data_IF_282859388221
#
_entry.id   IF_282859388221
#
_cell.length_a   1.000
_cell.length_b   1.000
_cell.length_c   1.000
_cell.angle_alpha   90.00
_cell.angle_beta   90.00
_cell.angle_gamma   90.00
#
_symmetry.space_group_name_H-M   'P 1'
#
loop_
_entity.id
_entity.type
_entity.pdbx_description
1 polymer ?
#
# COMPACT_ATOMS: atom_id res chain seq x y z
N UNK A 1 71.58 62.05 9.25
CA UNK A 1 73.09 62.04 8.64
C UNK A 1 73.51 60.74 8.48
N UNK A 2 74.10 60.78 7.42
CA UNK A 2 74.75 59.65 6.79
C UNK A 2 74.61 59.73 4.84
N UNK A 3 75.27 60.89 4.14
CA UNK A 3 75.66 60.95 3.04
C UNK A 3 77.40 60.04 2.31
N UNK A 4 76.88 58.93 1.54
CA UNK A 4 77.95 58.90 0.30
C UNK A 4 77.80 57.82 -0.69
N UNK A 5 77.19 57.43 -1.63
CA UNK A 5 78.13 57.83 -2.94
C UNK A 5 79.74 56.83 -3.14
N UNK A 6 80.23 56.06 -4.04
CA UNK A 6 79.76 56.35 -5.42
C UNK A 6 80.40 54.97 -6.22
N UNK A 7 79.35 54.45 -7.00
CA UNK A 7 79.79 54.11 -9.00
C UNK A 7 80.89 53.32 -9.07
N UNK A 8 80.39 52.10 -9.95
CA UNK A 8 80.89 52.21 -11.18
C UNK A 8 80.13 50.73 -11.70
N UNK A 9 79.66 50.02 -13.00
CA UNK A 9 80.41 50.67 -14.53
C UNK A 9 79.96 49.73 -15.37
N UNK A 10 79.44 50.23 -16.76
CA UNK A 10 79.94 48.87 -17.98
C UNK A 10 78.04 48.83 -18.61
N UNK A 11 77.24 49.11 -19.21
CA UNK A 11 77.56 49.06 -20.46
C UNK A 11 77.48 47.47 -21.47
N UNK A 12 76.34 46.95 -21.74
CA UNK A 12 76.04 47.93 -23.60
C UNK A 12 74.72 47.56 -23.78
N UNK A 13 73.45 48.82 -24.64
CA UNK A 13 73.40 49.49 -25.65
C UNK A 13 73.21 48.14 -27.15
N UNK A 14 71.29 48.99 -26.95
CA UNK A 14 71.29 48.86 -29.14
C UNK A 14 71.10 47.49 -29.81
N UNK A 15 69.81 47.09 -30.35
CA UNK A 15 69.74 47.97 -31.15
C UNK A 15 67.82 48.34 -31.35
N UNK A 16 67.15 49.00 -31.99
CA UNK A 16 66.41 49.55 -33.07
C UNK A 16 64.63 48.75 -32.65
N UNK A 17 63.73 49.56 -32.69
CA UNK A 17 63.33 50.27 -33.35
C UNK A 17 62.20 49.69 -34.47
N UNK A 18 60.89 49.63 -33.98
CA UNK A 18 59.85 50.04 -35.29
C UNK A 18 58.58 50.44 -34.47
N UNK A 19 57.79 52.12 -34.26
CA UNK A 19 57.12 52.62 -34.17
C UNK A 19 55.90 53.01 -35.35
N UNK A 20 54.95 51.84 -34.74
CA UNK A 20 53.58 52.19 -35.19
C UNK A 20 52.81 52.71 -33.83
N UNK A 21 52.01 53.62 -33.49
CA UNK A 21 51.15 54.06 -32.42
C UNK A 21 49.80 53.49 -32.81
N UNK A 22 49.34 52.76 -31.49
CA UNK A 22 47.86 52.14 -32.06
C UNK A 22 47.52 52.86 -30.36
N UNK A 23 46.37 54.04 -30.57
CA UNK A 23 45.58 54.14 -29.88
C UNK A 23 45.52 53.51 -28.89
N UNK A 24 45.30 53.95 -27.44
CA UNK A 24 45.01 53.10 -26.31
C UNK A 24 43.17 53.14 -26.38
N UNK A 25 42.47 52.39 -27.32
CA UNK A 25 41.54 51.70 -27.10
C UNK A 25 41.36 50.92 -25.84
N UNK A 26 40.59 51.42 -24.67
CA UNK A 26 40.38 50.69 -23.48
C UNK A 26 39.30 50.54 -24.09
N UNK A 27 39.29 48.76 -24.34
CA UNK A 27 38.56 47.63 -24.57
C UNK A 27 37.84 47.59 -22.96
N UNK A 28 36.86 48.13 -22.23
CA UNK A 28 35.47 48.01 -21.32
C UNK A 28 34.87 46.31 -21.30
N UNK A 29 35.85 45.05 -20.93
CA UNK A 29 35.44 43.96 -20.65
C UNK A 29 34.69 43.74 -20.08
N UNK A 30 33.60 44.00 -20.32
CA UNK A 30 32.25 43.43 -19.71
C UNK A 30 32.38 42.11 -19.66
N UNK A 31 32.90 41.25 -18.77
CA UNK A 31 33.33 39.64 -18.73
C UNK A 31 32.23 38.88 -19.62
N UNK A 32 32.96 38.17 -20.12
CA UNK A 32 31.72 36.81 -20.75
C UNK A 32 30.44 36.34 -19.75
N UNK A 33 30.58 36.27 -18.55
CA UNK A 33 29.61 36.04 -17.10
C UNK A 33 28.75 37.69 -17.36
N UNK A 34 28.90 38.54 -17.44
CA UNK A 34 28.06 39.74 -17.29
C UNK A 34 27.38 39.80 -18.48
N UNK A 35 27.82 39.41 -19.64
CA UNK A 35 26.80 39.40 -20.78
C UNK A 35 25.87 38.15 -20.92
N UNK A 36 26.49 37.21 -20.44
CA UNK A 36 25.48 36.22 -20.13
C UNK A 36 24.28 35.81 -18.95
N UNK A 37 24.76 37.08 -18.22
CA UNK A 37 23.46 37.45 -17.11
C UNK A 37 23.34 38.28 -17.67
N UNK A 38 23.26 39.22 -18.40
CA UNK A 38 22.44 40.30 -19.14
C UNK A 38 21.57 40.08 -19.60
N UNK A 39 21.87 38.65 -20.80
CA UNK A 39 20.98 37.79 -21.40
C UNK A 39 19.95 37.28 -20.90
N UNK A 40 20.59 36.42 -19.92
CA UNK A 40 19.42 35.54 -18.95
C UNK A 40 18.04 36.80 -18.54
N UNK A 41 19.56 38.09 -17.79
CA UNK A 41 18.01 38.70 -17.37
C UNK A 41 17.28 39.72 -18.18
N UNK A 42 17.85 39.64 -19.37
CA UNK A 42 16.60 40.26 -20.80
C UNK A 42 15.28 38.90 -20.96
N UNK A 43 16.01 37.80 -21.05
CA UNK A 43 14.86 36.95 -21.54
C UNK A 43 14.05 36.66 -19.88
N UNK A 44 14.54 37.00 -18.93
CA UNK A 44 13.30 36.59 -17.68
C UNK A 44 12.08 38.11 -18.12
N UNK A 45 12.70 39.09 -18.42
CA UNK A 45 11.85 40.23 -18.47
C UNK A 45 11.05 39.90 -20.23
N UNK A 46 11.64 39.68 -20.66
CA UNK A 46 10.57 39.24 -22.14
C UNK A 46 9.85 38.39 -21.71
N UNK A 47 9.84 37.24 -20.82
CA UNK A 47 8.69 36.19 -20.67
C UNK A 47 7.64 36.76 -19.77
N UNK A 48 8.09 37.57 -19.08
CA UNK A 48 7.29 38.25 -17.98
C UNK A 48 6.55 39.55 -18.76
N UNK A 49 7.22 40.43 -19.77
CA UNK A 49 6.18 41.18 -20.33
C UNK A 49 4.96 40.12 -21.39
N UNK A 50 5.75 38.97 -22.17
CA UNK A 50 5.24 38.14 -22.72
C UNK A 50 4.08 37.57 -21.91
N UNK A 51 4.05 37.00 -20.69
CA UNK A 51 2.61 37.00 -19.49
C UNK A 51 1.84 37.74 -19.42
N UNK A 52 2.57 39.32 -18.96
CA UNK A 52 1.43 40.02 -18.43
C UNK A 52 0.52 40.25 -20.45
N UNK A 53 1.05 39.85 -21.07
CA UNK A 53 0.37 40.46 -22.30
C UNK A 53 -0.52 39.20 -22.74
N UNK A 54 -0.47 38.12 -22.32
CA UNK A 54 -1.10 37.06 -22.30
C UNK A 54 -2.93 37.18 -21.37
N UNK A 55 -2.27 37.69 -20.21
CA UNK A 55 -3.03 37.52 -19.64
C UNK A 55 -4.15 39.00 -19.98
N UNK A 56 -3.16 40.22 -19.95
CA UNK A 56 -4.05 40.75 -20.95
C UNK A 56 -5.09 40.90 -21.82
N UNK A 57 -4.63 40.11 -22.88
CA UNK A 57 -5.38 39.33 -24.12
C UNK A 57 -6.32 38.34 -23.53
N UNK A 58 -6.48 37.82 -22.66
CA UNK A 58 -7.50 36.96 -22.03
C UNK A 58 -8.81 37.58 -21.65
N UNK A 59 -8.50 38.86 -21.61
CA UNK A 59 -9.69 39.71 -21.14
C UNK A 59 -10.47 39.60 -20.04
N UNK A 60 -10.39 39.69 -19.14
CA UNK A 60 -10.77 39.75 -18.17
C UNK A 60 -10.41 40.67 -16.85
N UNK A 61 -11.01 42.03 -16.88
CA UNK A 61 -10.88 42.93 -16.10
C UNK A 61 -11.18 42.09 -14.71
N UNK A 62 -10.44 42.06 -13.79
CA UNK A 62 -10.41 41.70 -12.11
C UNK A 62 -11.15 42.88 -11.81
N UNK A 63 -12.18 43.08 -11.62
CA UNK A 63 -13.31 44.04 -11.01
C UNK A 63 -12.76 43.98 -9.51
N UNK A 64 -11.97 44.29 -8.71
CA UNK A 64 -12.19 44.27 -7.26
C UNK A 64 -13.81 44.18 -6.67
N UNK A 65 -14.11 42.83 -6.70
CA UNK A 65 -15.32 42.98 -5.88
C UNK A 65 -15.61 41.57 -5.34
N UNK A 66 -16.10 41.70 -4.13
CA UNK A 66 -16.33 40.95 -3.46
C UNK A 66 -16.86 39.52 -2.94
N UNK A 67 -15.93 38.44 -3.17
CA UNK A 67 -16.29 37.17 -3.36
C UNK A 67 -15.39 36.27 -1.91
N UNK A 68 -16.59 36.11 -0.73
CA UNK A 68 -15.99 35.00 0.19
C UNK A 68 -14.99 33.74 -0.58
N UNK A 69 -14.12 33.26 0.23
CA UNK A 69 -13.29 32.45 -0.72
C UNK A 69 -14.22 31.19 -0.81
N UNK A 70 -14.27 30.72 -1.81
CA UNK A 70 -14.75 29.11 -2.40
C UNK A 70 -13.46 28.80 -2.47
N UNK A 71 -14.01 27.41 -1.45
CA UNK A 71 -12.73 26.56 -1.19
C UNK A 71 -11.70 26.53 -2.79
N UNK A 72 -10.51 26.17 -1.87
CA UNK A 72 -9.28 27.24 -3.24
C UNK A 72 -9.23 26.56 -3.93
N UNK A 73 -8.94 26.53 -5.25
CA UNK A 73 -8.30 25.86 -6.38
C UNK A 73 -7.05 24.65 -5.80
N UNK A 74 -6.96 24.88 -5.00
CA UNK A 74 -6.01 23.59 -3.96
C UNK A 74 -6.67 22.69 -4.01
N UNK A 75 -7.38 22.62 -3.15
CA UNK A 75 -8.52 21.80 -2.98
C UNK A 75 -8.74 20.33 -4.73
N UNK A 76 -9.49 21.62 -5.39
CA UNK A 76 -10.12 20.75 -6.42
C UNK A 76 -8.62 19.90 -7.46
N UNK A 77 -7.40 20.40 -7.17
CA UNK A 77 -6.36 19.59 -7.74
C UNK A 77 -5.78 18.27 -6.95
N UNK A 78 -6.62 18.27 -6.02
CA UNK A 78 -5.98 17.07 -5.11
C UNK A 78 -6.68 15.45 -5.74
N UNK A 79 -7.67 15.53 -6.48
CA UNK A 79 -8.41 14.73 -7.06
C UNK A 79 -9.01 14.99 -8.36
N UNK A 80 -8.19 14.84 -9.55
CA UNK A 80 -7.71 15.42 -10.41
C UNK A 80 -9.25 14.16 -11.72
N UNK A 81 -9.49 13.40 -11.01
CA UNK A 81 -10.77 12.24 -11.66
C UNK A 81 -11.37 11.95 -10.16
N UNK A 82 -12.67 12.49 -10.50
CA UNK A 82 -13.86 12.06 -9.52
C UNK A 82 -13.72 10.71 -9.05
N UNK A 83 -12.99 10.75 -8.02
CA UNK A 83 -13.09 9.23 -7.21
C UNK A 83 -14.70 9.76 -6.33
N UNK A 84 -15.43 8.63 -6.94
CA UNK A 84 -17.00 9.26 -6.40
C UNK A 84 -16.52 9.36 -4.34
N UNK A 85 -16.63 10.44 -4.07
CA UNK A 85 -16.98 10.40 -2.30
C UNK A 85 -16.15 10.56 -1.43
N UNK A 86 -15.32 11.78 -1.28
CA UNK A 86 -15.14 11.62 0.32
C UNK A 86 -16.28 13.20 0.42
N UNK A 87 -17.13 12.57 1.23
CA UNK A 87 -17.92 13.72 1.93
C UNK A 87 -17.32 13.45 3.61
N UNK A 88 -16.16 14.03 3.84
CA UNK A 88 -16.14 14.50 5.37
C UNK A 88 -17.18 15.60 6.03
N UNK A 89 -18.02 14.69 7.04
CA UNK A 89 -19.11 15.38 7.90
C UNK A 89 -18.69 16.38 8.33
N UNK A 90 -19.30 17.62 8.25
CA UNK A 90 -19.65 18.47 9.08
C UNK A 90 -20.84 19.82 8.79
N UNK A 91 -21.94 19.07 9.80
CA UNK A 91 -22.92 19.74 9.76
C UNK A 91 -23.06 21.76 9.25
N UNK A 92 -24.04 21.54 8.67
CA UNK A 92 -25.10 21.96 8.38
C UNK A 92 -26.47 22.03 7.66
N UNK A 93 -27.74 22.01 8.91
CA UNK A 93 -29.15 21.59 7.71
C UNK A 93 -29.44 22.96 6.32
N UNK A 94 -29.67 22.61 5.16
CA UNK A 94 -31.14 22.67 5.09
C UNK A 94 -30.88 21.80 3.27
N UNK A 95 -32.47 21.58 3.65
CA UNK A 95 -32.82 20.85 2.56
C UNK A 95 -32.49 21.08 1.01
N UNK A 96 -32.79 19.96 0.10
CA UNK A 96 -33.16 19.64 -1.71
C UNK A 96 -31.83 20.22 -2.48
N UNK A 97 -31.85 18.51 -3.31
CA UNK A 97 -31.11 18.41 -4.45
C UNK A 97 -29.83 18.53 -4.32
N UNK A 98 -29.30 16.85 -3.87
CA UNK A 98 -27.88 16.45 -4.62
C UNK A 98 -28.44 14.96 -5.34
N UNK A 99 -28.42 15.54 -6.61
CA UNK A 99 -28.00 13.89 -7.48
C UNK A 99 -26.87 13.45 -6.91
N UNK A 100 -27.60 12.48 -6.32
CA UNK A 100 -26.58 10.71 -6.29
C UNK A 100 -26.77 10.55 -7.60
N UNK A 101 -25.88 9.90 -7.95
CA UNK A 101 -25.34 9.22 -8.98
C UNK A 101 -26.18 8.12 -8.58
N UNK A 102 -26.93 7.30 -9.51
CA UNK A 102 -28.03 6.30 -9.37
C UNK A 102 -27.00 4.94 -8.60
N UNK A 103 -27.16 4.83 -7.46
CA UNK A 103 -26.91 3.63 -6.48
C UNK A 103 -28.21 2.68 -7.02
N UNK A 104 -28.11 2.25 -7.83
CA UNK A 104 -29.71 0.85 -7.84
C UNK A 104 -30.35 0.48 -6.65
N UNK A 105 -31.29 1.00 -6.39
CA UNK A 105 -31.95 1.02 -5.22
C UNK A 105 -32.06 -0.71 -4.44
N UNK A 106 -31.01 -1.54 -4.77
CA UNK A 106 -31.27 -3.00 -4.45
C UNK A 106 -29.34 -4.00 -4.48
N UNK A 107 -29.17 -4.45 -3.85
CA UNK A 107 -28.45 -5.26 -4.11
C UNK A 107 -27.56 -6.03 -5.16
N UNK A 108 -26.36 -5.68 -4.95
CA UNK A 108 -25.98 -6.00 -7.07
C UNK A 108 -26.09 -7.39 -7.06
N UNK A 109 -25.74 -8.19 -5.84
CA UNK A 109 -25.54 -9.40 -6.07
C UNK A 109 -24.05 -10.35 -5.88
N UNK A 110 -23.99 -11.09 -6.81
CA UNK A 110 -22.27 -11.61 -7.07
C UNK A 110 -21.75 -10.62 -8.11
N UNK A 111 -20.19 -10.23 -7.40
CA UNK A 111 -19.66 -9.35 -8.44
C UNK A 111 -18.78 -10.31 -9.12
N UNK A 112 -18.04 -11.13 -8.45
CA UNK A 112 -17.13 -12.11 -8.83
C UNK A 112 -16.73 -13.26 -8.19
N UNK A 113 -16.38 -14.24 -9.47
CA UNK A 113 -16.62 -15.60 -8.68
C UNK A 113 -15.40 -16.44 -8.89
N UNK A 114 -14.57 -16.77 -8.20
CA UNK A 114 -13.49 -18.14 -8.95
C UNK A 114 -13.63 -19.26 -8.36
N UNK A 115 -13.63 -20.18 -9.31
CA UNK A 115 -13.70 -21.35 -9.31
C UNK A 115 -12.49 -21.71 -9.21
N UNK A 116 -12.36 -23.35 -8.24
CA UNK A 116 -10.90 -24.20 -8.17
C UNK A 116 -11.46 -25.53 -8.37
N UNK A 117 -10.72 -25.52 -9.72
CA UNK A 117 -11.51 -26.92 -10.56
C UNK A 117 -11.42 -28.45 -9.70
N UNK A 118 -12.47 -28.25 -9.30
CA UNK A 118 -12.37 -29.93 -8.25
C UNK A 118 -12.72 -29.59 -7.03
N UNK A 119 -12.66 -28.56 -6.43
CA UNK A 119 -12.46 -28.32 -4.87
C UNK A 119 -13.64 -27.27 -4.32
N UNK A 120 -14.13 -26.95 -5.66
CA UNK A 120 -15.44 -25.40 -5.12
C UNK A 120 -14.87 -24.32 -6.01
N UNK A 121 -16.00 -23.37 -5.11
CA UNK A 121 -15.53 -21.76 -5.50
C UNK A 121 -15.56 -20.95 -4.41
N UNK A 122 -15.27 -19.65 -4.51
CA UNK A 122 -14.99 -18.55 -3.82
C UNK A 122 -15.89 -17.76 -4.88
N UNK A 123 -17.15 -16.56 -3.96
CA UNK A 123 -17.51 -16.10 -4.97
C UNK A 123 -17.34 -14.04 -4.02
N UNK A 124 -17.75 -13.34 -4.03
CA UNK A 124 -17.51 -11.84 -3.88
C UNK A 124 -18.74 -11.00 -3.85
N UNK A 125 -19.93 -10.82 -3.41
CA UNK A 125 -21.07 -10.62 -3.49
C UNK A 125 -21.26 -9.62 -2.41
N UNK A 126 -22.29 -8.41 -3.20
CA UNK A 126 -22.99 -7.38 -2.65
C UNK A 126 -24.89 -7.47 -2.15
N UNK A 127 -24.61 -8.12 -1.18
CA UNK A 127 -26.08 -8.16 -0.59
C UNK A 127 -26.04 -8.52 1.01
N UNK A 128 -27.48 -8.53 1.46
CA UNK A 128 -27.78 -8.98 3.25
C UNK A 128 -27.44 -10.25 3.02
N UNK A 129 -26.26 -10.50 4.08
CA UNK A 129 -26.08 -12.17 4.46
C UNK A 129 -27.32 -12.59 5.76
N UNK A 130 -28.09 -12.02 6.27
CA UNK A 130 -29.23 -12.58 6.81
C UNK A 130 -29.88 -12.98 5.77
N UNK A 131 -30.43 -12.51 4.64
CA UNK A 131 -31.09 -12.63 3.93
C UNK A 131 -30.68 -14.16 2.86
N UNK A 132 -29.56 -14.43 2.78
CA UNK A 132 -29.34 -15.25 1.77
C UNK A 132 -29.36 -16.85 2.65
N UNK A 133 -29.76 -17.58 1.55
CA UNK A 133 -29.74 -18.91 1.96
C UNK A 133 -28.36 -19.61 2.03
N UNK A 134 -28.14 -20.45 2.33
CA UNK A 134 -26.58 -21.32 3.56
C UNK A 134 -26.74 -22.09 4.22
N UNK A 135 -25.91 -23.32 4.55
CA UNK A 135 -25.66 -23.81 5.69
C UNK A 135 -25.11 -23.45 6.66
N UNK A 136 -24.32 -22.49 6.77
CA UNK A 136 -23.29 -21.59 7.55
C UNK A 136 -23.31 -20.39 7.78
N UNK A 137 -23.54 -19.51 8.47
CA UNK A 137 -23.38 -17.47 8.40
C UNK A 137 -22.26 -17.80 9.67
N UNK A 138 -20.89 -17.27 9.40
CA UNK A 138 -20.21 -16.80 10.17
C UNK A 138 -20.45 -15.28 10.76
N UNK A 139 -20.57 -15.62 12.18
CA UNK A 139 -20.94 -14.37 12.54
C UNK A 139 -19.72 -13.90 13.76
N UNK A 140 -18.82 -12.71 13.11
CA UNK A 140 -17.61 -12.61 14.44
C UNK A 140 -18.55 -11.92 15.63
N UNK A 141 -17.83 -12.51 16.62
CA UNK A 141 -17.96 -11.80 18.13
C UNK A 141 -16.60 -11.68 18.80
N UNK A 142 -16.60 -11.27 19.81
CA UNK A 142 -15.30 -10.74 20.81
C UNK A 142 -15.48 -11.64 21.43
N UNK A 143 -14.77 -11.86 22.40
CA UNK A 143 -13.35 -12.76 23.17
C UNK A 143 -14.68 -12.70 24.15
N UNK A 144 -15.62 -12.01 24.73
CA UNK A 144 -16.79 -11.70 25.94
C UNK A 144 -18.14 -12.00 25.60
N UNK A 145 -18.33 -12.23 24.18
CA UNK A 145 -19.86 -12.60 23.39
C UNK A 145 -20.44 -11.49 23.86
N UNK A 146 -19.99 -10.40 23.93
CA UNK A 146 -21.15 -9.21 23.95
C UNK A 146 -20.56 -8.21 22.69
N UNK A 147 -21.30 -8.46 21.34
CA UNK A 147 -20.73 -7.20 20.64
C UNK A 147 -21.23 -5.76 20.75
N UNK A 148 -20.70 -4.99 20.62
CA UNK A 148 -21.67 -3.76 21.09
C UNK A 148 -22.08 -3.20 19.39
N UNK A 149 -21.75 -3.67 18.44
CA UNK A 149 -21.90 -2.92 17.13
C UNK A 149 -21.84 -3.65 16.10
N UNK A 150 -22.44 -3.45 14.38
CA UNK A 150 -22.11 -4.39 13.69
C UNK A 150 -22.81 -5.60 13.57
N UNK A 151 -22.65 -6.43 13.14
CA UNK A 151 -23.34 -7.76 12.39
C UNK A 151 -23.43 -8.43 13.27
N UNK A 152 -22.21 -8.63 14.51
CA UNK A 152 -22.76 -9.74 15.75
C UNK A 152 -23.83 -9.34 16.81
N UNK A 153 -23.97 -7.97 16.97
CA UNK A 153 -25.39 -7.59 17.64
C UNK A 153 -26.47 -7.39 17.00
N UNK A 154 -26.55 -7.19 15.71
CA UNK A 154 -27.46 -7.27 15.02
C UNK A 154 -28.66 -8.95 15.12
N UNK A 155 -27.40 -9.85 14.60
CA UNK A 155 -27.82 -11.69 14.69
C UNK A 155 -28.16 -11.75 16.61
N UNK A 156 -27.58 -11.35 17.44
CA UNK A 156 -28.09 -11.59 18.45
C UNK A 156 -29.58 -10.68 18.72
N UNK A 157 -29.63 -9.33 18.71
CA UNK A 157 -30.93 -8.72 18.79
C UNK A 157 -32.36 -9.35 18.03
N UNK A 158 -31.80 -9.99 16.73
CA UNK A 158 -33.12 -10.23 15.87
C UNK A 158 -33.04 -12.18 16.37
N UNK A 159 -31.88 -12.80 16.84
CA UNK A 159 -32.51 -13.91 17.79
C UNK A 159 -32.82 -14.31 19.02
N UNK A 160 -32.65 -12.69 20.05
CA UNK A 160 -33.47 -12.28 21.11
C UNK A 160 -32.77 -13.67 22.27
N UNK A 161 -32.82 -13.69 23.23
CA UNK A 161 -32.81 -14.16 24.42
C UNK A 161 -32.38 -15.56 24.04
N UNK A 162 -33.19 -16.46 23.22
CA UNK A 162 -33.22 -17.81 23.12
C UNK A 162 -31.86 -18.21 22.35
N UNK A 163 -31.68 -17.30 21.51
CA UNK A 163 -30.14 -17.78 20.99
C UNK A 163 -28.65 -17.30 21.71
N UNK A 164 -28.78 -15.96 22.42
CA UNK A 164 -27.73 -15.80 23.82
C UNK A 164 -28.08 -16.61 24.82
N UNK A 165 -28.79 -17.64 24.88
CA UNK A 165 -28.90 -18.49 25.72
C UNK A 165 -27.91 -19.59 25.31
N UNK A 166 -27.92 -19.90 23.94
CA UNK A 166 -28.03 -20.91 23.90
C UNK A 166 -26.52 -20.46 22.98
N UNK A 167 -25.93 -19.28 22.38
CA UNK A 167 -24.46 -19.32 22.51
C UNK A 167 -23.65 -19.10 23.75
N UNK A 168 -24.05 -18.70 24.92
CA UNK A 168 -23.25 -19.35 26.11
C UNK A 168 -23.59 -20.45 27.07
N UNK A 169 -24.81 -21.07 26.86
CA UNK A 169 -24.12 -22.66 26.86
C UNK A 169 -23.57 -23.20 26.31
N UNK A 170 -23.04 -22.99 24.82
CA UNK A 170 -22.47 -23.44 23.88
C UNK A 170 -20.69 -23.50 24.17
N UNK A 171 -20.69 -21.95 24.37
CA UNK A 171 -19.70 -21.65 24.78
C UNK A 171 -18.71 -22.14 26.02
N UNK A 172 -19.87 -23.18 26.83
CA UNK A 172 -19.27 -23.07 28.17
C UNK A 172 -18.69 -24.59 27.92
N UNK A 173 -19.82 -25.08 26.81
CA UNK A 173 -19.36 -26.41 26.24
C UNK A 173 -17.95 -26.69 25.68
N UNK A 174 -17.55 -25.63 24.70
CA UNK A 174 -16.36 -25.51 24.02
C UNK A 174 -15.27 -25.55 24.85
N UNK A 175 -15.11 -24.46 25.70
CA UNK A 175 -14.29 -24.41 27.32
C UNK A 175 -14.44 -25.77 27.84
N UNK A 176 -15.39 -26.55 28.13
CA UNK A 176 -15.02 -27.99 28.87
C UNK A 176 -14.53 -28.79 28.04
N UNK A 177 -14.79 -28.87 26.74
CA UNK A 177 -14.28 -29.69 26.26
C UNK A 177 -12.40 -30.11 26.03
N UNK A 178 -12.48 -28.44 25.74
CA UNK A 178 -10.67 -28.06 25.86
C UNK A 178 -10.61 -28.46 27.00
N UNK A 179 -10.31 -28.15 28.31
CA UNK A 179 -10.23 -28.36 29.71
C UNK A 179 -9.63 -30.08 29.51
N UNK A 180 -11.12 -30.65 29.47
CA UNK A 180 -11.42 -32.42 29.12
C UNK A 180 -9.49 -32.36 28.37
N UNK A 181 -9.52 -32.49 27.41
CA UNK A 181 -8.59 -32.39 26.26
C UNK A 181 -7.12 -32.06 27.02
N UNK A 182 -7.09 -31.11 27.96
CA UNK A 182 -6.10 -30.47 28.51
C UNK A 182 -5.46 -31.73 30.08
N UNK A 183 -6.54 -31.70 30.26
CA UNK A 183 -6.10 -33.09 31.27
C UNK A 183 -6.12 -34.17 30.79
N UNK A 184 -6.25 -35.00 29.97
CA UNK A 184 -5.88 -35.84 29.10
C UNK A 184 -3.96 -36.13 28.85
N UNK A 185 -3.80 -34.96 28.54
CA UNK A 185 -2.44 -34.61 28.26
C UNK A 185 -1.35 -34.04 29.43
N UNK A 186 -1.98 -34.27 30.53
CA UNK A 186 -1.38 -33.25 31.85
C UNK A 186 -0.19 -34.50 31.98
N UNK A 187 -0.13 -35.37 32.01
CA UNK A 187 1.43 -36.30 31.54
C UNK A 187 2.59 -35.72 30.68
N UNK A 188 2.11 -34.99 29.60
CA UNK A 188 3.02 -34.14 29.02
C UNK A 188 3.93 -32.90 29.19
N UNK A 189 3.00 -32.33 30.26
CA UNK A 189 3.91 -31.46 30.97
C UNK A 189 4.89 -31.47 31.85
N UNK A 190 6.09 -31.07 31.46
CA UNK A 190 7.20 -30.81 32.18
C UNK A 190 7.30 -30.47 33.59
N UNK A 191 6.69 -29.16 33.59
CA UNK A 191 6.33 -28.30 34.89
C UNK A 191 4.91 -27.96 35.23
N UNK A 192 4.90 -27.83 36.40
CA UNK A 192 3.64 -27.28 36.97
C UNK A 192 3.42 -26.37 36.55
N UNK A 193 3.46 -25.22 36.80
CA UNK A 193 3.66 -24.28 36.40
C UNK A 193 3.23 -23.66 34.61
N UNK A 194 3.81 -24.55 33.67
CA UNK A 194 3.28 -24.82 32.24
C UNK A 194 2.07 -24.89 32.46
N UNK A 195 1.29 -25.92 33.06
CA UNK A 195 0.02 -26.98 33.24
C UNK A 195 -0.57 -25.74 33.63
N UNK A 196 -0.09 -25.03 34.76
CA UNK A 196 -1.10 -23.98 35.13
C UNK A 196 -1.78 -22.70 33.96
N UNK A 197 -0.56 -22.40 33.80
CA UNK A 197 -0.63 -21.55 32.51
C UNK A 197 -1.43 -21.80 31.55
N UNK A 198 -1.40 -23.26 30.93
CA UNK A 198 -2.01 -23.22 29.98
C UNK A 198 -3.63 -24.19 30.28
N UNK A 199 -3.89 -24.36 31.76
CA UNK A 199 -5.18 -24.66 32.39
C UNK A 199 -5.77 -23.09 32.66
N UNK A 200 -4.91 -21.59 32.84
CA UNK A 200 -5.78 -20.40 32.97
C UNK A 200 -6.07 -20.21 31.33
N UNK A 201 -5.40 -20.14 30.42
CA UNK A 201 -5.64 -19.73 28.73
C UNK A 201 -6.83 -20.75 28.45
N UNK A 202 -7.03 -21.97 29.10
CA UNK A 202 -8.04 -23.05 28.49
C UNK A 202 -9.71 -22.83 28.73
N UNK A 203 -9.86 -21.60 30.22
CA UNK A 203 -10.72 -21.27 30.41
C UNK A 203 -11.63 -20.10 29.87
N UNK A 204 -10.42 -19.41 29.10
CA UNK A 204 -10.94 -18.27 28.48
C UNK A 204 -11.30 -18.81 27.08
N UNK A 205 -12.12 -18.51 25.83
CA UNK A 205 -12.05 -18.32 24.96
C UNK A 205 -11.23 -17.93 23.80
N UNK A 206 -10.23 -18.19 23.00
CA UNK A 206 -9.46 -18.42 22.27
C UNK A 206 -9.42 -17.90 20.57
N UNK A 207 -8.83 -17.03 20.49
CA UNK A 207 -8.98 -16.07 18.88
C UNK A 207 -9.17 -17.73 17.98
N UNK A 208 -9.88 -17.05 17.23
CA UNK A 208 -10.39 -18.21 16.22
C UNK A 208 -11.14 -19.63 16.53
N UNK A 209 -11.90 -19.45 17.67
CA UNK A 209 -12.86 -20.17 18.35
C UNK A 209 -14.10 -20.16 17.45
N UNK A 210 -14.49 -21.32 16.90
CA UNK A 210 -16.01 -21.36 16.73
C UNK A 210 -17.39 -22.13 17.51
N UNK A 211 -18.04 -21.31 17.55
CA UNK A 211 -19.20 -21.81 18.25
C UNK A 211 -20.71 -21.81 17.38
N UNK A 212 -21.05 -23.24 17.44
CA UNK A 212 -22.37 -23.46 16.52
C UNK A 212 -23.72 -23.15 17.04
N UNK A 213 -24.56 -22.19 16.71
CA UNK A 213 -26.06 -22.38 17.19
C UNK A 213 -26.81 -22.59 16.11
N UNK A 214 -27.94 -23.03 16.41
CA UNK A 214 -28.91 -22.91 15.58
C UNK A 214 -29.70 -21.13 15.30
N UNK A 215 -30.04 -20.77 14.21
CA UNK A 215 -30.38 -19.26 13.95
C UNK A 215 -31.54 -18.70 15.18
N UNK A 216 -32.78 -19.47 15.21
CA UNK A 216 -33.48 -18.64 15.80
C UNK A 216 -34.33 -17.83 15.40
N UNK A 217 -34.45 -17.62 14.03
CA UNK A 217 -34.73 -16.80 13.38
C UNK A 217 -34.34 -15.64 12.93
N UNK A 218 -32.86 -15.54 13.20
CA UNK A 218 -31.70 -14.57 13.55
C UNK A 218 -31.22 -14.36 11.78
N UNK A 219 -31.16 -15.61 10.97
CA UNK A 219 -30.56 -15.75 9.53
C UNK A 219 -31.09 -16.59 8.63
N UNK A 220 -31.28 -16.74 7.65
CA UNK A 220 -31.80 -17.79 6.45
C UNK A 220 -31.12 -19.08 6.62
N UNK A 221 -30.01 -18.62 7.03
CA UNK A 221 -29.11 -20.21 7.00
C UNK A 221 -29.72 -21.38 7.99
N UNK A 222 -28.76 -22.31 8.16
CA UNK A 222 -29.24 -23.63 8.80
C UNK A 222 -28.57 -23.13 9.79
N UNK A 223 -27.46 -22.77 10.47
CA UNK A 223 -26.98 -22.84 11.34
C UNK A 223 -25.96 -21.78 11.58
N UNK A 224 -25.80 -21.03 12.34
CA UNK A 224 -24.79 -19.74 12.78
C UNK A 224 -23.50 -20.24 13.38
N UNK A 225 -22.30 -19.87 12.88
CA UNK A 225 -21.00 -20.07 13.28
C UNK A 225 -20.32 -18.94 14.23
N UNK A 226 -20.42 -18.55 15.20
CA UNK A 226 -20.48 -17.23 16.08
C UNK A 226 -18.72 -17.47 16.29
N UNK A 227 -17.91 -16.75 15.87
CA UNK A 227 -16.17 -17.03 15.33
C UNK A 227 -15.58 -15.78 16.45
N UNK A 228 -15.04 -16.35 17.19
CA UNK A 228 -14.25 -15.71 18.13
C UNK A 228 -12.98 -14.73 17.68
N UNK A 229 -13.38 -13.07 16.97
CA UNK A 229 -12.56 -12.24 16.53
C UNK A 229 -11.35 -11.71 17.29
N UNK A 230 -10.09 -11.31 17.29
CA UNK A 230 -9.00 -11.10 18.26
C UNK A 230 -9.21 -9.23 18.31
N UNK A 231 -9.53 -8.55 19.54
CA UNK A 231 -9.63 -6.80 19.30
C UNK A 231 -8.00 -6.58 18.72
N UNK A 232 -8.28 -5.68 17.90
CA UNK A 232 -7.93 -5.07 16.98
C UNK A 232 -7.37 -3.76 17.58
N UNK A 233 -6.72 -3.12 18.57
CA UNK A 233 -6.28 -2.58 19.14
C UNK A 233 -4.49 -2.57 19.26
N UNK A 234 -4.25 -3.46 18.49
CA UNK A 234 -3.03 -3.23 18.55
C UNK A 234 -2.28 -2.92 17.31
N UNK A 235 -0.94 -1.89 17.71
CA UNK A 235 -0.65 -1.24 17.38
C UNK A 235 0.55 -1.65 15.63
N UNK A 236 0.32 -2.88 15.77
CA UNK A 236 1.09 -3.26 14.49
C UNK A 236 -0.40 -3.99 13.71
N UNK A 237 -0.04 -3.33 12.19
CA UNK A 237 -0.87 -3.61 11.49
C UNK A 237 -0.82 -5.35 11.00
N UNK A 238 0.67 -5.66 10.86
CA UNK A 238 0.74 -6.87 10.48
C UNK A 238 0.39 -7.74 11.49
N UNK A 239 0.54 -7.55 12.81
CA UNK A 239 0.20 -8.75 13.80
C UNK A 239 -1.14 -9.22 13.44
N UNK A 240 -1.79 -7.64 13.49
CA UNK A 240 -3.58 -7.95 13.42
C UNK A 240 -3.79 -8.83 12.03
N UNK A 241 -2.89 -8.59 10.81
CA UNK A 241 -3.22 -9.73 9.95
C UNK A 241 -3.25 -10.50 10.09
N UNK A 242 -2.37 -11.06 10.96
CA UNK A 242 -1.54 -12.57 11.12
C UNK A 242 -3.20 -13.32 11.69
N UNK A 243 -3.12 -12.66 12.95
CA UNK A 243 -4.61 -13.06 13.64
C UNK A 243 -5.48 -13.12 12.94
N UNK A 244 -6.09 -11.87 11.76
CA UNK A 244 -7.13 -12.40 11.15
C UNK A 244 -6.74 -13.37 10.25
N UNK A 245 -5.61 -13.58 9.63
CA UNK A 245 -5.45 -15.40 8.75
C UNK A 245 -5.74 -16.51 9.93
N UNK A 246 -5.32 -16.69 11.20
CA UNK A 246 -5.31 -17.47 11.90
C UNK A 246 -6.67 -17.93 12.08
N UNK A 247 -7.66 -16.29 12.77
CA UNK A 247 -8.97 -16.65 12.74
C UNK A 247 -10.04 -17.24 11.41
N UNK A 248 -9.73 -16.89 10.02
CA UNK A 248 -10.21 -16.94 9.06
C UNK A 248 -10.02 -18.84 8.98
N UNK A 249 -8.68 -19.21 8.67
CA UNK A 249 -8.11 -20.37 8.72
C UNK A 249 -8.30 -21.16 9.40
N UNK A 250 -8.63 -21.28 10.71
CA UNK A 250 -9.24 -22.06 11.71
C UNK A 250 -10.56 -22.55 11.78
N UNK A 251 -11.42 -20.95 11.46
CA UNK A 251 -12.90 -20.94 10.58
C UNK A 251 -13.43 -22.13 10.08
N UNK A 252 -12.61 -22.02 8.94
CA UNK A 252 -13.29 -22.80 7.66
C UNK A 252 -12.38 -24.60 7.83
N UNK A 253 -11.69 -24.63 8.66
CA UNK A 253 -11.06 -25.89 8.72
C UNK A 253 -11.59 -26.54 9.52
N UNK A 254 -12.20 -25.85 11.06
CA UNK A 254 -13.65 -26.20 11.72
C UNK A 254 -14.64 -26.59 11.00
N UNK A 255 -15.21 -25.49 10.19
CA UNK A 255 -16.43 -25.57 9.51
C UNK A 255 -16.59 -27.37 8.29
N UNK A 256 -15.12 -27.35 8.24
CA UNK A 256 -14.97 -28.35 7.25
C UNK A 256 -15.11 -29.43 7.87
N UNK A 257 -14.74 -30.24 9.05
CA UNK A 257 -14.66 -31.03 9.69
C UNK A 257 -16.20 -31.27 10.05
N UNK A 258 -17.04 -30.26 10.08
CA UNK A 258 -18.25 -30.45 10.78
C UNK A 258 -19.29 -30.21 9.22
N UNK A 259 -18.73 -30.92 8.46
CA UNK A 259 -19.50 -31.38 6.97
C UNK A 259 -19.64 -30.37 6.27
N UNK A 260 -19.90 -28.96 6.51
CA UNK A 260 -20.77 -27.80 5.98
C UNK A 260 -20.06 -27.70 4.48
N UNK A 261 -21.30 -27.37 3.68
CA UNK A 261 -20.62 -27.38 2.29
C UNK A 261 -20.80 -25.90 1.75
N UNK A 262 -21.94 -24.98 2.26
CA UNK A 262 -21.73 -23.41 2.32
C UNK A 262 -21.67 -22.72 3.43
N UNK A 263 -20.52 -21.61 3.14
CA UNK A 263 -20.32 -20.93 4.49
C UNK A 263 -20.79 -19.20 3.92
N UNK A 264 -21.25 -18.44 4.54
CA UNK A 264 -21.36 -17.08 4.24
C UNK A 264 -20.76 -16.34 5.33
N UNK A 265 -19.52 -15.44 4.89
CA UNK A 265 -19.08 -14.44 5.51
C UNK A 265 -19.24 -13.30 5.42
N UNK A 266 -19.04 -12.27 6.57
CA UNK A 266 -18.99 -11.30 6.59
C UNK A 266 -17.49 -10.82 6.19
N UNK A 267 -16.84 -9.52 6.20
CA UNK A 267 -15.57 -9.05 5.94
C UNK A 267 -15.30 -9.63 8.08
N UNK A 268 -13.84 -10.14 8.27
CA UNK A 268 -14.25 -10.33 9.66
C UNK A 268 -13.10 -9.33 10.35
N UNK A 269 -12.63 -8.54 9.41
CA UNK A 269 -12.00 -7.70 9.28
C UNK A 269 -12.46 -6.38 10.26
N UNK A 270 -13.84 -6.41 9.89
CA UNK A 270 -14.60 -5.16 10.35
C UNK A 270 -15.48 -5.14 11.54
N UNK A 271 -15.56 -6.36 12.07
CA UNK A 271 -16.31 -6.67 12.95
C UNK A 271 -16.28 -6.30 14.05
N UNK A 272 -15.29 -5.45 14.62
CA UNK A 272 -15.17 -4.77 16.16
C UNK A 272 -14.96 -3.52 16.35
N UNK A 273 -14.35 -3.03 15.37
CA UNK A 273 -13.80 -1.60 15.40
C UNK A 273 -12.85 -0.64 14.27
N UNK A 274 -13.43 -0.97 13.39
CA UNK A 274 -13.27 -0.05 12.16
C UNK A 274 -11.90 -0.05 11.74
N UNK A 275 -10.91 -1.69 11.75
CA UNK A 275 -9.65 -1.47 11.88
C UNK A 275 -9.31 -1.68 10.77
N UNK A 276 -8.91 -0.53 9.51
CA UNK A 276 -8.63 -1.10 8.04
C UNK A 276 -7.06 -1.98 8.09
N UNK A 277 -7.23 -2.88 8.63
CA UNK A 277 -5.96 -4.45 8.13
C UNK A 277 -5.74 -4.06 6.56
N UNK A 278 -4.51 -3.22 6.32
CA UNK A 278 -3.60 -3.40 4.99
C UNK A 278 -3.92 -4.64 4.38
N UNK A 279 -4.53 -4.95 3.46
CA UNK A 279 -4.15 -6.62 2.29
C UNK A 279 -5.44 -7.33 3.11
N UNK A 280 -6.27 -6.54 4.62
CA UNK A 280 -6.84 -7.86 4.92
C UNK A 280 -7.95 -8.79 3.93
N UNK A 281 -8.69 -8.23 3.20
CA UNK A 281 -9.47 -8.71 2.07
C UNK A 281 -8.62 -9.89 1.63
N UNK A 282 -7.50 -9.29 0.88
CA UNK A 282 -6.33 -10.50 0.17
C UNK A 282 -6.40 -11.25 1.14
N UNK A 283 -5.93 -11.46 2.16
CA UNK A 283 -5.52 -12.45 3.25
C UNK A 283 -6.41 -13.12 3.82
N UNK A 284 -7.70 -12.63 3.88
CA UNK A 284 -9.11 -13.61 3.92
C UNK A 284 -9.09 -14.36 3.03
N UNK A 285 -9.20 -13.57 1.76
CA UNK A 285 -9.54 -14.82 0.48
C UNK A 285 -8.14 -15.63 0.18
N UNK A 286 -6.90 -15.42 -0.04
CA UNK A 286 -5.75 -16.67 0.17
C UNK A 286 -6.29 -17.79 1.10
N UNK A 287 -6.07 -17.22 2.43
CA UNK A 287 -6.44 -18.40 3.49
C UNK A 287 -8.13 -19.61 2.90
N UNK A 288 -9.14 -18.38 2.70
CA UNK A 288 -10.05 -19.81 1.56
C UNK A 288 -9.57 -20.30 0.82
N UNK A 289 -8.73 -20.17 0.01
CA UNK A 289 -8.45 -20.78 -1.18
C UNK A 289 -7.36 -21.89 -0.99
N UNK A 290 -6.47 -21.84 0.44
CA UNK A 290 -5.67 -22.68 0.82
C UNK A 290 -6.61 -23.67 1.27
N UNK A 291 -7.76 -22.98 2.45
CA UNK A 291 -8.18 -24.35 3.27
C UNK A 291 -9.29 -25.28 2.30
N UNK A 292 -9.74 -24.65 1.30
CA UNK A 292 -10.39 -25.15 -0.47
C UNK A 292 -9.38 -26.39 -0.82
N UNK A 293 -8.19 -25.67 -1.35
CA UNK A 293 -7.46 -26.70 -1.62
C UNK A 293 -6.97 -27.75 -1.07
N UNK A 294 -6.63 -27.24 0.25
CA UNK A 294 -5.86 -27.96 1.15
C UNK A 294 -4.71 -29.09 0.51
N UNK A 295 -3.37 -28.39 -0.22
CA UNK A 295 -2.97 -28.94 -0.73
C UNK A 295 -1.43 -29.15 -0.24
N UNK A 296 -1.59 -28.76 1.58
CA UNK A 296 -0.39 -29.19 2.74
C UNK A 296 -1.22 -30.48 3.29
N UNK A 297 -2.05 -30.81 3.08
CA UNK A 297 -2.23 -32.02 3.95
C UNK A 297 -2.60 -33.29 3.70
N UNK A 298 -2.37 -33.97 4.64
CA UNK A 298 -2.06 -35.09 5.01
C UNK A 298 -3.32 -35.78 4.53
N UNK A 299 -4.35 -35.74 4.82
CA UNK A 299 -5.53 -36.53 4.83
C UNK A 299 -6.67 -35.33 4.65
N UNK A 300 -6.94 -34.96 3.36
CA UNK A 300 -7.42 -33.67 3.07
C UNK A 300 -9.14 -34.05 2.99
N UNK A 301 -10.24 -33.06 3.43
CA UNK A 301 -11.17 -33.05 3.69
C UNK A 301 -12.16 -31.76 2.70
N UNK A 302 -12.51 -32.49 1.61
CA UNK A 302 -13.46 -31.82 1.15
C UNK A 302 -14.78 -31.37 0.81
N UNK A 303 -15.46 -31.44 1.98
CA UNK A 303 -16.69 -30.87 2.44
C UNK A 303 -17.38 -29.05 2.04
N UNK A 304 -16.18 -28.49 2.24
CA UNK A 304 -16.92 -26.65 2.07
C UNK A 304 -16.65 -26.54 0.20
N UNK A 305 -17.75 -26.60 -0.35
CA UNK A 305 -18.18 -26.68 -1.95
C UNK A 305 -18.11 -24.49 -2.29
N UNK A 306 -19.12 -24.18 -1.47
CA UNK A 306 -18.82 -22.79 -1.86
C UNK A 306 -18.29 -21.92 -0.41
N UNK A 307 -18.03 -20.65 -0.87
CA UNK A 307 -17.06 -19.79 0.20
C UNK A 307 -17.86 -18.35 -0.22
N UNK A 308 -19.11 -17.94 0.39
CA UNK A 308 -19.58 -16.49 0.02
C UNK A 308 -19.11 -15.75 0.90
N UNK A 309 -17.76 -14.89 0.47
CA UNK A 309 -18.01 -12.93 0.83
C UNK A 309 -18.66 -12.24 0.53
N UNK A 310 -19.73 -11.57 1.30
CA UNK A 310 -20.95 -11.28 1.62
C UNK A 310 -20.94 -9.23 2.46
N UNK A 311 -20.94 -8.49 1.79
CA UNK A 311 -21.09 -7.40 2.43
C UNK A 311 -22.03 -6.51 1.80
N UNK A 312 -22.45 -5.75 2.92
CA UNK A 312 -23.66 -4.62 2.38
C UNK A 312 -23.35 -3.68 1.53
N UNK A 313 -22.33 -3.30 1.94
CA UNK A 313 -21.94 -1.85 0.62
C UNK A 313 -21.02 -2.27 -0.34
N UNK A 314 -21.41 -1.85 -1.26
CA UNK A 314 -20.85 -1.89 -2.73
C UNK A 314 -19.36 -1.78 -2.78
N UNK A 315 -18.69 -0.76 -2.38
CA UNK A 315 -17.41 -0.24 -2.19
C UNK A 315 -16.45 -1.59 -1.17
N UNK A 316 -16.92 -1.95 -0.35
CA UNK A 316 -15.52 -2.84 0.15
C UNK A 316 -16.24 -4.09 -0.59
N UNK A 317 -17.20 -4.74 -0.90
CA UNK A 317 -18.22 -6.07 -1.78
C UNK A 317 -16.98 -5.39 -3.22
N UNK A 318 -16.57 -4.29 -3.63
CA UNK A 318 -15.59 -4.32 -4.88
C UNK A 318 -14.39 -4.50 -4.54
N UNK A 319 -13.50 -4.21 -3.11
CA UNK A 319 -12.49 -4.09 -2.67
C UNK A 319 -12.46 -5.47 -2.66
N UNK A 320 -13.42 -6.75 -1.98
CA UNK A 320 -12.86 -8.02 -2.10
C UNK A 320 -13.12 -9.45 -3.60
N UNK A 321 -14.26 -8.26 -4.75
CA UNK A 321 -13.95 -9.15 -5.65
C UNK A 321 -12.18 -8.36 -6.54
N UNK A 322 -11.69 -7.12 -6.11
CA UNK A 322 -10.71 -6.98 -6.91
C UNK A 322 -9.41 -7.88 -5.89
N UNK A 323 -8.98 -8.37 -4.46
CA UNK A 323 -8.94 -9.03 -4.06
C UNK A 323 -9.04 -10.81 -4.64
N UNK A 324 -10.12 -11.14 -5.03
CA UNK A 324 -10.65 -12.28 -5.61
C UNK A 324 -9.52 -12.23 -6.89
N UNK A 325 -9.39 -11.32 -7.55
CA UNK A 325 -8.88 -11.31 -8.97
C UNK A 325 -7.03 -11.39 -8.67
N UNK A 326 -6.68 -10.48 -7.81
CA UNK A 326 -5.65 -10.72 -7.26
C UNK A 326 -4.40 -11.97 -6.92
N UNK A 327 -5.26 -12.57 -6.26
CA UNK A 327 -5.17 -14.04 -5.49
C UNK A 327 -5.32 -14.75 -6.35
N UNK A 328 -6.15 -14.87 -7.73
CA UNK A 328 -6.42 -15.65 -8.78
C UNK A 328 -5.37 -15.33 -9.60
N UNK A 329 -4.67 -14.34 -9.84
CA UNK A 329 -3.50 -14.17 -10.73
C UNK A 329 -1.91 -14.65 -10.24
N UNK A 330 -2.30 -14.54 -8.53
CA UNK A 330 -0.93 -15.72 -8.11
C UNK A 330 -1.19 -16.69 -7.77
N UNK A 331 -2.08 -17.42 -7.49
CA UNK A 331 -2.37 -18.69 -7.21
C UNK A 331 -2.71 -20.02 -8.55
N UNK A 332 -3.08 -19.26 -9.72
CA UNK A 332 -3.77 -20.30 -10.81
C UNK A 332 -2.58 -20.11 -11.88
N UNK A 333 -2.16 -20.91 -12.91
CA UNK A 333 -1.44 -20.66 -13.57
C UNK A 333 -1.99 -19.80 -14.61
N UNK A 334 -2.89 -20.12 -15.43
CA UNK A 334 -4.15 -19.58 -16.36
C UNK A 334 -3.89 -18.10 -16.23
N UNK A 335 -4.64 -17.96 -15.17
CA UNK A 335 -4.81 -16.08 -14.86
C UNK A 335 -3.24 -15.60 -14.47
N UNK A 336 -1.75 -16.29 -14.53
CA UNK A 336 -1.12 -15.67 -14.23
C UNK A 336 -0.62 -14.51 -15.02
N UNK A 337 -0.36 -13.51 -14.37
CA UNK A 337 -0.36 -11.82 -15.36
C UNK A 337 1.33 -11.72 -15.53
N UNK A 338 2.05 -10.93 -16.04
CA UNK A 338 3.19 -11.12 -16.63
C UNK A 338 3.04 -8.77 -17.30
N UNK A 339 4.16 -8.21 -16.84
CA UNK A 339 3.93 -6.86 -17.69
C UNK A 339 4.43 -7.29 -19.33
N UNK A 340 3.93 -6.69 -20.30
CA UNK A 340 3.54 -6.63 -21.56
C UNK A 340 5.78 -6.83 -22.07
N UNK A 341 6.04 -5.71 -21.50
CA UNK A 341 7.12 -5.56 -21.74
C UNK A 341 8.23 -6.65 -21.71
N UNK A 342 8.23 -7.79 -20.63
CA UNK A 342 8.78 -9.08 -19.44
C UNK A 342 8.14 -9.78 -20.53
N UNK A 343 6.89 -9.97 -21.12
CA UNK A 343 6.45 -11.26 -21.66
C UNK A 343 7.20 -10.92 -23.29
N UNK A 344 7.27 -9.71 -24.21
CA UNK A 344 8.08 -9.44 -25.32
C UNK A 344 8.84 -9.91 -25.60
N UNK A 345 10.02 -9.34 -24.13
CA UNK A 345 11.30 -9.14 -24.05
C UNK A 345 11.64 -10.82 -24.02
N UNK A 346 10.79 -11.96 -23.37
CA UNK A 346 11.21 -13.13 -23.41
C UNK A 346 10.92 -13.69 -24.45
N UNK A 347 9.80 -13.85 -25.03
CA UNK A 347 9.14 -13.93 -26.66
C UNK A 347 10.46 -13.44 -27.77
N UNK A 348 10.66 -12.64 -27.25
CA UNK A 348 11.93 -12.08 -28.60
C UNK A 348 13.39 -12.48 -28.03
N UNK A 349 13.16 -12.78 -26.93
CA UNK A 349 14.58 -13.34 -26.72
C UNK A 349 15.21 -14.24 -27.52
N UNK A 350 16.47 -13.94 -28.27
CA UNK A 350 17.17 -15.02 -29.19
C UNK A 350 18.55 -15.51 -27.98
N UNK A 351 18.22 -16.14 -28.70
CA UNK A 351 19.47 -16.84 -27.52
C UNK A 351 20.85 -16.85 -28.48
N UNK A 352 21.83 -15.39 -27.98
CA UNK A 352 22.88 -15.64 -28.55
C UNK A 352 24.18 -16.81 -27.93
N UNK A 353 24.09 -17.76 -28.85
CA UNK A 353 25.47 -18.58 -28.43
C UNK A 353 26.76 -17.98 -28.58
N UNK A 354 27.29 -17.36 -27.67
CA UNK A 354 28.58 -16.58 -27.39
C UNK A 354 29.65 -18.48 -27.71
N UNK A 355 30.60 -18.50 -28.51
CA UNK A 355 32.05 -19.48 -28.27
C UNK A 355 32.39 -19.35 -27.07
N UNK A 356 32.92 -19.93 -26.49
CA UNK A 356 33.82 -20.31 -25.17
C UNK A 356 35.04 -19.13 -25.56
N UNK A 357 35.63 -19.20 -26.38
CA UNK A 357 36.92 -18.07 -27.39
C UNK A 357 36.31 -16.74 -27.00
N UNK A 358 35.17 -16.29 -27.34
CA UNK A 358 34.58 -15.00 -27.08
C UNK A 358 34.60 -14.20 -25.50
N UNK A 359 33.59 -15.53 -24.55
CA UNK A 359 33.74 -15.06 -23.49
C UNK A 359 34.84 -15.08 -22.72
N UNK A 360 36.63 -15.81 -23.12
CA UNK A 360 37.50 -15.19 -22.69
C UNK A 360 38.21 -14.72 -23.01
N UNK A 361 38.19 -13.66 -24.54
CA UNK A 361 37.97 -12.20 -24.76
C UNK A 361 37.62 -11.00 -23.66
N UNK A 362 36.23 -10.98 -23.36
CA UNK A 362 35.33 -10.50 -22.48
C UNK A 362 35.96 -10.82 -20.96
N UNK A 363 36.39 -12.14 -20.70
CA UNK A 363 36.93 -12.41 -19.21
C UNK A 363 38.59 -11.33 -18.75
N UNK A 364 39.23 -11.36 -20.41
CA UNK A 364 40.24 -9.99 -19.38
C UNK A 364 39.68 -8.74 -19.13
N UNK A 365 39.57 -8.50 -17.39
CA UNK A 365 39.06 -7.75 -16.64
C UNK A 365 39.93 -6.20 -17.05
N UNK A 366 40.47 -5.84 -18.06
CA UNK A 366 40.41 -4.38 -18.36
C UNK A 366 39.19 -3.92 -17.45
N UNK A 367 39.66 -3.45 -15.91
CA UNK A 367 38.67 -3.04 -14.96
C UNK A 367 38.44 -1.47 -15.61
N UNK A 368 37.61 -1.10 -16.64
CA UNK A 368 37.12 -0.09 -16.88
C UNK A 368 36.32 0.67 -15.54
N UNK A 369 37.51 1.44 -15.14
CA UNK A 369 36.79 1.42 -13.32
C UNK A 369 36.32 3.58 -14.30
N UNK A 370 35.41 3.50 -14.46
CA UNK A 370 34.90 4.71 -14.31
C UNK A 370 34.83 5.28 -12.62
N UNK A 371 35.75 6.47 -12.63
CA UNK A 371 36.12 6.61 -11.64
C UNK A 371 34.49 7.16 -10.77
N UNK A 372 34.07 6.19 -9.35
CA UNK A 372 33.04 6.43 -8.88
C UNK A 372 32.69 7.49 -8.72
N UNK A 373 31.41 8.47 -9.42
CA UNK A 373 30.99 9.82 -9.00
C UNK A 373 31.47 10.35 -7.36
N UNK A 374 31.68 9.79 -6.82
CA UNK A 374 31.84 9.91 -5.41
C UNK A 374 32.76 10.94 -5.12
N UNK A 375 34.30 10.22 -5.66
CA UNK A 375 35.58 10.99 -5.91
C UNK A 375 35.39 12.12 -6.58
N UNK A 376 35.10 11.92 -7.48
CA UNK A 376 34.58 13.70 -8.25
C UNK A 376 33.90 14.20 -8.02
N UNK A 377 32.31 13.88 -7.30
CA UNK A 377 31.81 15.03 -5.87
C UNK A 377 32.58 15.31 -4.73
N UNK A 378 33.65 14.69 -4.45
CA UNK A 378 34.12 15.28 -3.10
C UNK A 378 35.38 16.31 -3.30
N UNK A 379 36.18 15.56 -4.36
CA UNK A 379 37.42 16.11 -4.48
C UNK A 379 37.64 17.56 -5.48
N UNK A 380 36.37 17.21 -6.40
CA UNK A 380 36.33 18.34 -7.24
C UNK A 380 34.97 18.69 -7.75
N UNK A 381 34.23 19.31 -5.95
CA UNK A 381 32.61 19.46 -6.26
C UNK A 381 32.22 20.56 -7.17
N UNK A 382 33.34 21.66 -8.08
CA UNK A 382 33.04 22.39 -8.98
C UNK A 382 32.70 22.17 -9.74
N UNK A 383 33.60 21.32 -10.47
CA UNK A 383 33.80 20.46 -11.42
C UNK A 383 32.44 19.63 -11.63
N UNK A 384 31.96 18.66 -10.79
CA UNK A 384 30.91 17.92 -10.19
C UNK A 384 29.57 18.65 -10.45
N UNK A 385 29.41 20.08 -10.14
CA UNK A 385 28.59 20.63 -9.89
C UNK A 385 28.10 21.59 -11.61
N UNK A 386 29.49 21.74 -11.94
CA UNK A 386 29.08 22.91 -13.16
C UNK A 386 29.13 22.06 -14.55
N UNK A 387 29.71 20.55 -14.10
CA UNK A 387 30.10 19.60 -16.00
C UNK A 387 29.15 18.17 -16.06
N UNK A 388 29.14 18.07 -14.37
CA UNK A 388 28.83 16.79 -14.81
C UNK A 388 26.99 16.72 -13.93
N UNK A 389 26.51 17.23 -12.84
CA UNK A 389 25.65 17.43 -12.39
C UNK A 389 24.43 17.71 -13.51
N UNK A 390 24.60 18.91 -14.20
CA UNK A 390 23.34 19.40 -14.85
C UNK A 390 23.32 18.00 -16.31
N UNK A 391 23.89 16.94 -16.46
CA UNK A 391 24.03 16.30 -17.79
C UNK A 391 23.61 14.58 -16.98
N UNK A 392 23.79 14.83 -15.51
CA UNK A 392 23.67 13.24 -14.82
C UNK A 392 21.91 13.74 -14.74
N UNK A 393 21.16 13.38 -15.54
CA UNK A 393 20.00 13.03 -15.71
C UNK A 393 19.54 12.91 -14.00
N UNK A 394 18.67 13.10 -12.75
CA UNK A 394 18.48 12.93 -11.66
C UNK A 394 17.40 12.42 -12.69
N UNK A 395 16.86 10.54 -12.72
CA UNK A 395 15.88 10.29 -13.07
C UNK A 395 15.56 10.60 -11.56
N UNK A 396 14.48 11.92 -11.97
CA UNK A 396 13.06 11.23 -10.95
C UNK A 396 12.46 10.15 -10.67
N UNK A 397 11.95 10.34 -9.89
CA UNK A 397 10.68 9.22 -9.71
C UNK A 397 9.49 9.67 -10.79
N UNK A 398 10.01 8.95 -12.23
CA UNK A 398 9.40 8.83 -13.05
C UNK A 398 8.38 7.74 -12.44
N UNK A 399 6.90 7.85 -12.17
CA UNK A 399 5.93 7.03 -11.66
C UNK A 399 5.77 6.54 -13.38
N UNK A 400 6.31 5.23 -13.93
CA UNK A 400 5.87 4.70 -15.11
C UNK A 400 4.51 4.48 -14.95
N UNK A 401 4.04 4.69 -16.56
CA UNK A 401 2.69 4.13 -16.27
C UNK A 401 2.67 2.43 -15.66
N UNK A 402 1.62 2.56 -15.66
CA UNK A 402 1.44 0.70 -14.85
C UNK A 402 1.59 0.18 -15.96
N UNK A 403 2.40 -0.80 -16.27
CA UNK A 403 2.52 -1.45 -17.42
C UNK A 403 0.93 -2.39 -17.89
N UNK A 404 1.24 -2.76 -18.91
CA UNK A 404 0.01 -3.33 -19.57
C UNK A 404 0.30 -5.24 -19.17
N UNK A 405 -0.56 -5.82 -18.54
CA UNK A 405 -0.66 -6.94 -18.03
C UNK A 405 -1.28 -7.93 -19.28
N UNK A 406 -0.02 -8.99 -19.48
CA UNK A 406 -0.65 -9.57 -20.20
C UNK A 406 -0.79 -11.23 -19.08
N UNK A 407 -1.44 -11.89 -19.88
CA UNK A 407 -1.35 -14.01 -19.20
C UNK A 407 -0.15 -14.07 -19.56
N UNK A 408 0.75 -14.32 -19.32
CA UNK A 408 2.11 -15.32 -19.06
C UNK A 408 1.51 -16.74 -20.03
N UNK A 409 0.55 -17.18 -20.34
CA UNK A 409 0.49 -18.69 -20.83
C UNK A 409 -0.09 -18.48 -22.35
N UNK A 410 -1.15 -16.95 -22.33
CA UNK A 410 -1.50 -16.73 -23.88
C UNK A 410 -0.72 -15.64 -24.64
N UNK A 411 -0.33 -14.84 -23.79
CA UNK A 411 0.36 -13.44 -23.83
C UNK A 411 -0.58 -12.68 -24.33
N UNK A 412 -2.18 -12.96 -24.17
CA UNK A 412 -3.44 -11.88 -24.09
C UNK A 412 -3.60 -11.08 -23.02
N UNK A 413 -3.74 -9.87 -23.47
CA UNK A 413 -4.25 -8.37 -22.39
C UNK A 413 -5.32 -9.71 -21.50
N UNK A 414 -4.32 -9.10 -20.32
CA UNK A 414 -4.81 -9.48 -18.69
C UNK A 414 -6.80 -8.99 -18.78
N UNK A 415 -7.55 -9.55 -18.06
CA UNK A 415 -9.21 -8.78 -18.35
C UNK A 415 -9.10 -7.70 -17.01
N UNK A 416 -7.91 -7.90 -15.82
CA UNK A 416 -7.74 -6.98 -15.14
C UNK A 416 -6.74 -6.47 -15.17
N UNK A 417 -7.15 -4.95 -15.79
CA UNK A 417 -5.67 -3.89 -15.37
C UNK A 417 -5.54 -2.83 -14.33
N UNK A 418 -3.88 -2.92 -14.01
CA UNK A 418 -3.69 -2.10 -12.93
C UNK A 418 -4.04 -0.51 -13.15
N UNK A 419 -4.94 -0.08 -11.86
CA UNK A 419 -5.00 1.22 -12.21
C UNK A 419 -4.30 1.97 -12.30
N UNK A 420 -4.83 3.55 -13.05
CA UNK A 420 -3.77 4.43 -13.52
C UNK A 420 -3.38 4.82 -12.29
N UNK A 421 -2.01 5.22 -12.09
CA UNK A 421 -0.76 5.71 -11.49
C UNK A 421 -0.71 7.05 -12.14
N UNK A 422 -0.82 8.66 -11.50
CA UNK A 422 -0.29 9.37 -11.94
C UNK A 422 1.01 9.36 -12.56
N UNK A 423 0.94 9.87 -13.89
CA UNK A 423 2.30 8.97 -14.31
C UNK A 423 3.26 11.22 -14.80
N UNK A 424 4.29 10.94 -14.34
CA UNK A 424 4.85 12.24 -14.33
C UNK A 424 5.91 12.10 -15.10
N UNK A 425 5.95 13.06 -16.65
CA UNK A 425 6.98 13.15 -17.70
C UNK A 425 7.43 14.17 -17.48
N UNK A 426 8.39 14.72 -17.34
CA UNK A 426 9.38 16.24 -17.92
C UNK A 426 8.73 17.11 -16.97
N UNK A 427 9.03 17.30 -15.67
CA UNK A 427 9.05 18.90 -14.72
C UNK A 427 7.60 19.12 -14.70
N UNK A 428 6.53 18.84 -15.68
CA UNK A 428 5.10 19.40 -15.54
C UNK A 428 4.14 18.38 -14.56
N UNK A 429 4.36 18.80 -12.84
CA UNK A 429 3.59 18.06 -12.28
C UNK A 429 1.95 19.26 -11.91
N UNK A 430 1.23 18.40 -12.36
CA UNK A 430 -0.45 19.52 -12.23
C UNK A 430 -0.22 19.77 -10.62
N UNK A 431 0.87 19.40 -9.60
CA UNK A 431 1.32 20.04 -8.65
C UNK A 431 2.35 20.88 -8.62
N UNK A 432 2.36 21.92 -8.85
CA UNK A 432 3.36 23.18 -9.08
C UNK A 432 4.37 22.56 -8.03
N UNK A 433 3.92 23.03 -6.77
CA UNK A 433 4.11 22.00 -5.09
C UNK A 433 4.22 21.09 -4.90
N UNK A 434 5.21 19.86 -4.84
CA UNK A 434 4.82 19.21 -3.41
C UNK A 434 4.87 19.30 -2.08
N UNK A 435 3.37 19.33 -1.86
CA UNK A 435 3.18 19.72 -0.53
C UNK A 435 3.10 18.48 0.48
N UNK A 436 4.27 18.70 1.04
CA UNK A 436 4.68 17.88 2.13
C UNK A 436 4.49 16.39 2.62
N UNK A 437 5.78 16.01 2.31
CA UNK A 437 6.25 14.29 2.87
C UNK A 437 5.67 14.47 4.38
N UNK A 438 5.02 13.75 4.70
CA UNK A 438 4.78 13.44 6.60
C UNK A 438 6.33 13.45 7.06
N UNK A 439 6.65 13.38 8.04
CA UNK A 439 7.49 13.20 8.93
C UNK A 439 7.86 11.91 8.77
N UNK A 440 9.15 11.43 8.86
CA UNK A 440 9.75 10.21 8.75
C UNK A 440 8.99 9.55 9.69
N UNK A 441 8.23 8.91 10.90
CA UNK A 441 7.71 8.11 11.94
C UNK A 441 8.93 6.75 12.25
N UNK A 442 9.98 7.88 13.33
CA UNK A 442 10.67 7.23 14.48
C UNK A 442 12.02 7.55 14.35
N UNK A 443 12.10 8.97 13.92
CA UNK A 443 13.23 9.87 14.27
C UNK A 443 12.80 11.12 14.86
N UNK A 444 12.33 11.18 16.32
CA UNK A 444 12.36 12.77 16.41
C UNK A 444 13.95 13.37 17.08
N UNK A 445 13.85 14.90 16.42
CA UNK A 445 14.97 15.12 17.10
C UNK A 445 14.52 15.68 18.18
N UNK A 446 15.35 15.84 19.67
CA UNK A 446 15.34 16.51 20.92
C UNK A 446 15.84 17.85 20.91
N UNK A 447 15.15 18.54 21.84
CA UNK A 447 15.50 20.34 21.75
C UNK A 447 16.97 20.50 21.85
N UNK A 448 18.38 19.36 22.09
CA UNK A 448 19.68 19.35 21.69
C UNK A 448 19.89 19.21 20.95
N UNK A 449 19.20 19.00 19.24
CA UNK A 449 19.41 18.55 18.61
C UNK A 449 20.01 17.08 18.31
N UNK A 450 19.81 16.35 19.04
CA UNK A 450 20.24 15.20 19.09
C UNK A 450 18.94 13.89 18.31
N UNK A 451 19.09 13.15 17.08
CA UNK A 451 18.01 12.47 17.26
C UNK A 451 17.59 11.26 18.03
N UNK A 452 17.03 11.23 18.51
CA UNK A 452 15.84 10.03 19.80
C UNK A 452 15.59 9.26 19.10
N UNK A 453 15.98 7.91 18.76
CA UNK A 453 15.01 6.34 18.06
C UNK A 453 15.69 5.58 18.52
N UNK A 454 15.22 4.15 19.45
CA UNK A 454 15.79 3.29 19.81
C UNK A 454 16.08 2.40 18.53
N UNK A 455 17.19 1.98 17.35
CA UNK A 455 17.33 1.03 16.29
C UNK A 455 17.04 0.07 16.92
N UNK A 456 17.19 -0.84 18.31
CA UNK A 456 16.52 -2.59 18.35
C UNK A 456 15.13 -2.54 19.17
N UNK A 457 14.07 -3.30 18.36
CA UNK A 457 13.31 -3.75 19.43
C UNK A 457 13.76 -5.31 19.78
N UNK A 458 12.86 -4.73 21.38
CA UNK A 458 13.44 -6.13 22.66
C UNK A 458 12.43 -7.51 21.58
N UNK A 459 12.99 -8.36 21.76
CA UNK A 459 12.29 -9.79 21.12
C UNK A 459 10.90 -10.37 22.31
N UNK A 460 9.87 -10.63 21.58
CA UNK A 460 8.52 -10.89 21.48
C UNK A 460 8.27 -11.07 22.79
N UNK A 461 8.83 -11.78 23.42
CA UNK A 461 8.49 -12.90 24.85
C UNK A 461 8.64 -12.22 25.98
N UNK A 462 9.47 -10.70 26.31
CA UNK A 462 9.47 -10.09 27.13
C UNK A 462 8.67 -8.98 27.44
N UNK A 463 7.94 -8.52 26.50
CA UNK A 463 7.03 -7.50 26.34
C UNK A 463 5.22 -7.89 26.72
N UNK A 464 4.92 -8.92 28.15
CA UNK A 464 3.55 -9.23 28.22
C UNK A 464 3.73 -8.19 29.74
N UNK A 465 5.18 -7.69 30.42
CA UNK A 465 5.12 -7.02 31.85
C UNK A 465 5.24 -5.52 31.89
N UNK A 466 4.09 -5.06 30.58
CA UNK A 466 3.61 -3.67 31.38
C UNK A 466 1.86 -3.41 30.84
N UNK A 467 1.46 -3.94 32.13
CA UNK A 467 -0.12 -2.78 32.45
C UNK A 467 0.05 -2.03 33.35
#
# INVERSE_FOLDING_TARGET
MGTCWLIASFCLRNASCCHKTYVSRCFGTASFLQSRLKTVRERATQQHVDWIRSVEATGSAISHTQVSPSASYLEKCRYPFDTDQRVDADETDSATDHKFIDVPDGYAGALKELEIDGFGKISAEHNDILSLDADCVVVPVPPNLTPYSGIGLRVLERGGKKLITALVKRAKVVVAERLAALETMRKHFKDANEYEEALNNAKSLNIGDVILTPPFDAARATIIGFVVTPFFWESGTRNALLKLRHTFKTTLEYLNRMRIRTVLCPPLADALNDCEIRNGNHAVVEEAYDVMAQLDSVNPLYHIQHVRLVHKHLSEARKMADALVEVAHVRRPEFQVQPAAVHFSRASQRVIEFDESVLKFCSHYRKLTYKRHSVVRKSKRMHWLRNIKPFVWRGGPLNSPPPLLLYKATGLPAASQLRPRPFYKDRLSHELFPLMRGPIKGLRVGRSGRWLGKTKQDPIYIQTKSL
#
